data_IF_131797633403
#
_entry.id   IF_131797633403
#
_cell.length_a   1.000
_cell.length_b   1.000
_cell.length_c   1.000
_cell.angle_alpha   90.00
_cell.angle_beta   90.00
_cell.angle_gamma   90.00
#
_symmetry.space_group_name_H-M   'P 1'
#
loop_
_entity.id
_entity.type
_entity.pdbx_description
1 polymer ?
#
# COMPACT_ATOMS: atom_id res chain seq x y z
N UNK A 1 -34.35 27.66 3.64
CA UNK A 1 -32.39 27.50 3.74
C UNK A 1 -32.02 25.93 2.88
N UNK A 2 -32.75 24.43 3.92
CA UNK A 2 -32.49 23.11 2.49
C UNK A 2 -33.23 23.31 1.75
N UNK A 3 -35.00 23.93 1.75
CA UNK A 3 -35.95 24.26 0.88
C UNK A 3 -36.05 24.42 -0.44
N UNK A 4 -34.84 25.40 -0.11
CA UNK A 4 -34.78 27.45 -1.18
C UNK A 4 -34.06 26.40 -2.42
N UNK A 5 -32.87 25.76 -2.20
CA UNK A 5 -32.09 25.49 -3.67
C UNK A 5 -31.52 23.58 -3.63
N UNK A 6 -31.63 23.36 -5.29
CA UNK A 6 -31.28 21.89 -5.28
C UNK A 6 -29.76 21.12 -4.75
N UNK A 7 -30.05 20.94 -3.65
CA UNK A 7 -28.77 20.42 -2.70
C UNK A 7 -29.25 19.13 -2.38
N UNK A 8 -28.58 18.38 -2.49
CA UNK A 8 -28.72 17.23 -1.88
C UNK A 8 -27.17 17.03 -0.73
N UNK A 9 -27.63 15.72 0.28
CA UNK A 9 -26.37 15.65 1.03
C UNK A 9 -26.15 14.35 0.42
N UNK A 10 -25.19 13.68 0.29
CA UNK A 10 -24.18 12.28 0.46
C UNK A 10 -23.78 12.21 1.39
N UNK A 11 -23.84 10.91 2.55
CA UNK A 11 -23.35 10.34 3.36
C UNK A 11 -22.84 9.20 3.58
N UNK A 12 -21.04 9.17 3.37
CA UNK A 12 -20.24 7.95 3.41
C UNK A 12 -20.25 8.06 5.16
N UNK A 13 -20.53 6.51 5.02
CA UNK A 13 -19.46 5.90 6.41
C UNK A 13 -18.80 4.98 5.79
N UNK A 14 -16.98 5.02 6.74
CA UNK A 14 -16.57 4.28 6.57
C UNK A 14 -16.15 3.66 8.51
N UNK A 15 -15.67 2.01 8.68
CA UNK A 15 -15.49 1.44 9.54
C UNK A 15 -15.44 -0.18 9.26
N UNK A 16 -14.62 -0.68 10.03
CA UNK A 16 -14.49 -2.39 9.85
C UNK A 16 -16.07 -2.91 9.89
N UNK A 17 -15.86 -4.17 9.43
CA UNK A 17 -17.15 -4.95 8.68
C UNK A 17 -18.05 -4.66 10.35
N UNK A 18 -17.37 -5.68 11.65
CA UNK A 18 -17.70 -5.55 12.78
C UNK A 18 -18.54 -4.08 13.52
N UNK A 19 -18.07 -3.11 13.29
CA UNK A 19 -17.89 -2.11 13.66
C UNK A 19 -19.10 -1.27 13.45
N UNK A 20 -19.31 -1.19 11.53
CA UNK A 20 -20.31 -0.98 11.23
C UNK A 20 -21.85 -1.38 11.24
N UNK A 21 -21.72 -2.91 11.36
CA UNK A 21 -22.87 -3.96 11.92
C UNK A 21 -23.13 -3.32 13.28
N UNK A 22 -22.18 -3.43 14.12
CA UNK A 22 -22.77 -3.02 15.36
C UNK A 22 -23.08 -1.36 15.39
N UNK A 23 -23.10 -0.61 14.78
CA UNK A 23 -23.20 0.40 14.54
C UNK A 23 -24.67 0.62 13.94
N UNK A 24 -24.96 0.13 12.99
CA UNK A 24 -26.56 0.09 12.40
C UNK A 24 -27.14 -0.77 13.21
N UNK A 25 -26.82 -1.88 14.23
CA UNK A 25 -27.90 -2.61 14.51
C UNK A 25 -28.63 -1.81 16.22
N UNK A 26 -27.79 -0.82 16.42
CA UNK A 26 -27.91 0.13 17.55
C UNK A 26 -28.68 1.10 17.23
N UNK A 27 -28.72 1.65 15.64
CA UNK A 27 -29.48 2.72 14.88
C UNK A 27 -30.41 2.17 13.84
N UNK A 28 -31.45 1.15 14.13
CA UNK A 28 -31.91 0.68 13.24
C UNK A 28 -32.77 2.04 11.86
N UNK A 29 -32.96 2.50 12.71
CA UNK A 29 -33.79 4.03 11.45
C UNK A 29 -32.95 4.19 10.41
N UNK A 30 -31.17 4.47 10.87
CA UNK A 30 -30.53 4.88 9.65
C UNK A 30 -30.31 3.53 8.79
N UNK A 31 -30.50 2.23 8.89
CA UNK A 31 -30.49 1.24 8.24
C UNK A 31 -31.35 1.60 7.13
N UNK A 32 -32.31 2.30 6.80
CA UNK A 32 -33.22 2.79 5.76
C UNK A 32 -32.48 3.65 5.23
N UNK A 33 -31.58 4.75 5.67
CA UNK A 33 -30.90 5.67 4.83
C UNK A 33 -29.53 5.12 4.29
N UNK A 34 -29.20 4.46 4.07
CA UNK A 34 -27.88 3.96 3.84
C UNK A 34 -28.14 2.65 3.03
N UNK A 35 -28.52 3.32 1.83
CA UNK A 35 -29.19 2.37 0.49
C UNK A 35 -28.18 1.08 -0.17
N UNK A 36 -26.91 1.80 -0.06
CA UNK A 36 -25.64 1.21 -0.45
C UNK A 36 -24.19 0.82 0.19
N UNK A 37 -23.89 -0.48 0.59
CA UNK A 37 -22.82 -0.60 1.06
C UNK A 37 -21.81 -1.63 0.40
N UNK A 38 -20.63 -0.85 0.72
CA UNK A 38 -19.52 -1.51 0.14
C UNK A 38 -18.72 -2.33 0.95
N UNK A 39 -18.34 -3.83 0.95
CA UNK A 39 -17.28 -4.45 1.97
C UNK A 39 -16.10 -4.28 1.16
N UNK A 40 -15.53 -3.67 1.56
CA UNK A 40 -13.86 -3.84 0.73
C UNK A 40 -13.10 -4.94 1.65
N UNK A 41 -12.38 -5.99 0.89
CA UNK A 41 -11.40 -7.20 1.41
C UNK A 41 -10.10 -6.51 1.54
N UNK A 42 -9.56 -6.89 2.36
CA UNK A 42 -8.09 -7.43 2.38
C UNK A 42 -7.35 -7.66 1.26
N UNK A 43 -6.51 -6.92 0.92
CA UNK A 43 -5.59 -7.46 -0.10
C UNK A 43 -5.12 -8.94 0.43
N UNK A 44 -4.85 -10.24 -0.74
CA UNK A 44 -3.97 -11.01 -0.63
C UNK A 44 -2.71 -10.37 -0.93
N UNK A 45 -1.80 -11.00 -0.40
CA UNK A 45 -0.32 -11.13 -0.07
C UNK A 45 0.34 -10.95 -1.93
N UNK A 46 -0.15 -11.73 -2.69
CA UNK A 46 0.21 -11.21 -4.63
C UNK A 46 -0.58 -9.78 -4.60
N UNK A 47 -1.54 -9.26 -3.91
CA UNK A 47 -2.29 -7.74 -4.68
C UNK A 47 -1.47 -6.82 -3.67
N UNK A 48 -0.79 -7.69 -2.58
CA UNK A 48 -0.12 -6.27 -1.71
C UNK A 48 1.45 -6.43 -2.56
N UNK A 49 1.61 -7.50 -3.32
CA UNK A 49 3.21 -7.40 -3.87
C UNK A 49 2.81 -6.47 -5.23
N UNK A 50 1.31 -6.66 -5.92
CA UNK A 50 1.62 -5.95 -7.49
C UNK A 50 1.67 -4.51 -6.96
N UNK A 51 0.87 -4.45 -5.50
CA UNK A 51 1.16 -3.18 -5.22
C UNK A 51 1.83 -2.36 -5.07
N UNK A 52 2.86 -3.10 -4.50
CA UNK A 52 4.40 -2.43 -4.14
C UNK A 52 5.40 -2.13 -5.61
N UNK A 53 5.07 -2.95 -6.58
CA UNK A 53 5.84 -3.01 -7.56
C UNK A 53 5.34 -1.66 -8.05
N UNK A 54 4.08 -1.82 -8.29
CA UNK A 54 3.36 -0.43 -9.27
C UNK A 54 3.76 0.85 -8.29
N UNK A 55 3.66 0.91 -6.66
CA UNK A 55 4.29 1.73 -6.95
C UNK A 55 5.69 2.18 -6.69
N UNK A 56 7.24 1.14 -6.13
CA UNK A 56 8.40 1.51 -6.58
C UNK A 56 8.23 2.20 -8.07
N UNK A 57 6.90 1.28 -8.80
CA UNK A 57 7.51 1.52 -10.36
C UNK A 57 6.91 3.32 -10.21
N UNK A 58 5.95 3.96 -9.77
CA UNK A 58 5.67 5.81 -9.25
C UNK A 58 6.81 5.91 -9.22
N UNK A 59 7.84 5.70 -8.23
CA UNK A 59 9.12 5.77 -7.66
C UNK A 59 9.93 6.06 -8.50
N UNK A 60 9.79 5.65 -9.37
CA UNK A 60 11.51 5.54 -10.55
C UNK A 60 12.18 4.39 -10.25
N UNK A 61 11.17 3.18 -9.60
CA UNK A 61 12.06 2.21 -9.02
C UNK A 61 11.27 1.06 -9.76
N UNK A 62 12.49 -0.40 -9.96
CA UNK A 62 12.20 -1.71 -10.05
C UNK A 62 12.56 -2.45 -8.96
N UNK A 63 11.64 -3.86 -8.85
CA UNK A 63 11.91 -4.78 -7.99
C UNK A 63 12.88 -6.05 -9.21
N UNK A 64 13.91 -6.40 -8.31
CA UNK A 64 14.38 -7.55 -9.59
C UNK A 64 13.87 -8.76 -8.23
N UNK A 65 13.90 -10.24 -9.29
CA UNK A 65 13.16 -11.31 -8.53
C UNK A 65 13.55 -11.47 -7.31
N UNK A 66 14.78 -11.42 -6.90
CA UNK A 66 15.07 -11.44 -4.82
C UNK A 66 14.35 -10.48 -4.59
N UNK A 67 14.69 -9.90 -4.43
CA UNK A 67 13.52 -8.32 -4.27
C UNK A 67 12.13 -8.08 -4.02
N UNK A 68 11.52 -9.39 -4.65
CA UNK A 68 10.24 -9.63 -4.92
C UNK A 68 10.14 -11.00 -4.19
N UNK A 69 11.09 -11.76 -3.91
CA UNK A 69 11.08 -12.84 -2.41
C UNK A 69 11.28 -12.08 -1.13
N UNK A 70 11.93 -11.39 -1.03
CA UNK A 70 12.49 -10.29 0.15
C UNK A 70 11.38 -9.68 0.56
N UNK A 71 10.42 -8.92 -0.29
CA UNK A 71 9.16 -8.30 -0.27
C UNK A 71 7.97 -9.27 0.01
N UNK A 72 7.75 -10.45 -0.38
CA UNK A 72 6.71 -11.08 0.14
C UNK A 72 6.72 -11.80 1.89
N UNK A 73 8.22 -12.07 1.80
CA UNK A 73 8.92 -12.50 3.40
C UNK A 73 8.42 -11.28 4.19
N UNK A 74 8.71 -9.82 3.58
CA UNK A 74 8.28 -8.89 4.53
C UNK A 74 6.87 -8.74 5.03
N UNK A 75 6.16 -8.56 4.20
CA UNK A 75 4.77 -8.95 3.98
C UNK A 75 4.16 -9.49 4.90
N UNK A 76 4.34 -11.35 4.46
CA UNK A 76 4.11 -12.12 5.32
C UNK A 76 4.82 -12.44 6.65
N UNK A 77 5.68 -11.82 7.16
CA UNK A 77 6.07 -11.32 8.47
C UNK A 77 5.71 -10.25 9.57
N UNK A 78 4.61 -9.52 8.76
CA UNK A 78 4.26 -8.50 9.10
C UNK A 78 2.21 -9.38 9.54
N UNK A 79 1.72 -9.88 8.70
CA UNK A 79 0.04 -11.01 8.69
C UNK A 79 0.65 -11.28 10.23
N UNK A 80 -0.57 -11.37 11.15
CA UNK A 80 -0.42 -12.26 11.98
C UNK A 80 -1.94 -12.35 11.99
N UNK A 81 -2.38 -13.27 13.34
CA UNK A 81 -3.77 -13.69 13.51
C UNK A 81 -4.45 -12.48 13.81
N UNK A 82 -4.00 -11.28 14.38
CA UNK A 82 -4.75 -9.89 14.44
C UNK A 82 -4.67 -8.82 13.63
N UNK A 83 -3.94 -8.86 12.60
CA UNK A 83 -3.57 -7.92 11.98
C UNK A 83 -3.20 -7.99 10.83
N UNK A 84 -3.70 -7.94 9.50
CA UNK A 84 -3.84 -7.78 8.29
C UNK A 84 -2.91 -6.53 7.38
N UNK A 85 -2.06 -6.70 6.98
CA UNK A 85 -1.30 -6.12 6.52
C UNK A 85 -2.17 -4.96 5.46
N UNK A 86 -1.69 -3.63 6.05
CA UNK A 86 -2.68 -2.51 4.85
C UNK A 86 -1.89 -2.28 4.03
N UNK A 87 -2.39 -1.20 2.72
CA UNK A 87 -2.01 -0.47 1.89
C UNK A 87 -0.29 0.15 2.00
N UNK A 88 -0.81 1.00 3.28
CA UNK A 88 -0.06 1.82 3.69
C UNK A 88 1.33 1.34 4.51
N UNK A 89 1.35 0.20 5.02
CA UNK A 89 2.27 -0.44 5.49
C UNK A 89 3.29 -1.02 4.65
N UNK A 90 2.36 -1.47 2.96
CA UNK A 90 3.22 -1.96 1.55
C UNK A 90 4.30 -0.75 1.09
N UNK A 91 3.36 0.27 1.49
CA UNK A 91 4.10 1.64 1.25
C UNK A 91 5.46 1.96 2.00
N UNK A 92 5.51 1.66 3.82
CA UNK A 92 6.46 2.05 4.68
C UNK A 92 7.56 1.36 4.13
N UNK A 93 7.16 -0.27 4.17
CA UNK A 93 8.36 -1.36 3.39
C UNK A 93 8.96 -0.92 2.13
N UNK A 94 8.44 -0.45 1.19
CA UNK A 94 9.17 -0.06 -0.37
C UNK A 94 9.57 0.87 0.22
N UNK A 95 9.30 2.16 0.74
CA UNK A 95 10.07 3.82 1.32
C UNK A 95 11.34 3.31 1.81
N UNK A 96 11.41 2.43 3.09
CA UNK A 96 12.45 1.75 3.40
C UNK A 96 13.23 1.32 2.52
N UNK A 97 12.83 0.66 1.63
CA UNK A 97 13.91 -0.25 0.72
C UNK A 97 14.40 0.84 -0.40
N UNK A 98 13.59 1.65 -0.79
CA UNK A 98 14.21 2.92 -1.16
C UNK A 98 15.23 3.66 -0.58
N UNK A 99 14.81 4.35 0.64
CA UNK A 99 15.95 4.82 1.14
C UNK A 99 17.52 3.69 1.60
N UNK A 100 17.47 2.37 1.80
CA UNK A 100 18.38 1.53 1.74
C UNK A 100 19.23 1.36 0.56
N UNK A 101 18.30 1.72 -0.77
CA UNK A 101 19.21 1.68 -2.01
C UNK A 101 19.64 2.89 -1.92
N UNK A 102 19.42 4.28 -1.59
CA UNK A 102 19.60 5.54 -1.73
C UNK A 102 20.61 5.71 -0.69
N UNK A 103 20.86 5.05 0.50
CA UNK A 103 21.78 5.51 1.56
C UNK A 103 23.27 4.56 1.18
N UNK A 104 22.81 3.63 0.70
CA UNK A 104 24.18 2.46 -0.09
C UNK A 104 24.52 3.30 -1.52
N UNK A 105 23.67 3.70 -2.09
CA UNK A 105 24.12 4.74 -2.94
C UNK A 105 24.81 5.89 -2.94
N UNK A 106 24.47 6.73 -2.18
CA UNK A 106 25.45 7.64 -1.85
C UNK A 106 27.04 6.98 -1.22
N UNK A 107 27.17 5.94 -0.53
CA UNK A 107 28.20 5.48 -0.13
C UNK A 107 29.01 4.91 -1.18
N UNK A 108 28.40 5.20 -2.31
CA UNK A 108 28.96 4.55 -3.67
C UNK A 108 28.70 5.39 -4.89
N UNK A 109 28.49 7.12 -4.67
CA UNK A 109 28.19 7.85 -5.72
C UNK A 109 29.60 8.14 -6.63
N UNK A 110 30.66 7.57 -6.02
CA UNK A 110 31.84 7.78 -6.80
C UNK A 110 32.01 6.87 -7.88
N UNK A 111 30.55 5.14 -7.55
CA UNK A 111 31.11 4.33 -8.74
C UNK A 111 30.31 4.58 -9.95
N UNK A 112 29.37 5.92 -9.83
CA UNK A 112 28.15 5.77 -10.63
C UNK A 112 28.07 6.84 -11.82
N UNK A 113 29.19 7.68 -11.72
CA UNK A 113 29.68 8.15 -12.94
C UNK A 113 29.82 6.82 -14.09
N UNK A 114 29.52 5.20 -13.30
CA UNK A 114 30.15 4.50 -14.10
C UNK A 114 28.79 3.26 -14.31
N UNK A 115 28.39 3.41 -15.44
CA UNK A 115 26.86 2.30 -16.42
C UNK A 115 26.27 1.43 -15.61
N UNK A 116 26.19 1.28 -14.78
CA UNK A 116 25.29 0.36 -14.74
C UNK A 116 24.07 -0.01 -13.42
N UNK A 117 22.87 1.21 -13.35
CA UNK A 117 22.10 1.37 -12.26
C UNK A 117 20.62 1.43 -13.08
N UNK A 118 20.82 1.37 -14.55
CA UNK A 118 19.37 1.07 -15.19
C UNK A 118 18.64 -0.01 -15.54
N UNK A 119 17.19 -0.38 -15.65
CA UNK A 119 17.10 -1.52 -16.80
C UNK A 119 16.38 -0.64 -17.71
N UNK A 120 16.07 -1.20 -18.93
CA UNK A 120 15.77 -0.61 -20.14
C UNK A 120 14.59 0.69 -20.10
N UNK A 121 14.35 1.04 -18.83
CA UNK A 121 13.79 2.07 -18.41
C UNK A 121 13.75 3.16 -17.92
N UNK A 122 15.31 3.41 -17.57
CA UNK A 122 16.07 4.09 -16.61
C UNK A 122 15.15 3.94 -15.28
N UNK A 123 15.27 2.66 -14.52
CA UNK A 123 14.42 2.57 -13.55
C UNK A 123 16.11 2.23 -12.38
N UNK A 124 15.88 2.84 -11.12
CA UNK A 124 16.69 2.08 -10.23
C UNK A 124 16.36 0.40 -9.90
N UNK A 125 16.86 -0.67 -9.63
CA UNK A 125 17.08 -1.78 -9.48
C UNK A 125 16.39 -1.68 -7.45
N UNK A 126 15.85 -1.90 -6.93
CA UNK A 126 15.79 -2.43 -5.76
C UNK A 126 16.02 -3.87 -5.30
N UNK A 127 17.18 -4.13 -5.36
CA UNK A 127 17.34 -5.90 -4.34
C UNK A 127 16.64 -6.50 -3.18
N UNK A 128 16.73 -7.76 -3.20
CA UNK A 128 17.05 -8.46 -1.54
C UNK A 128 17.14 -7.63 -0.55
N UNK A 129 18.34 -7.44 -0.56
CA UNK A 129 19.88 -6.54 0.47
C UNK A 129 18.77 -5.26 0.47
N UNK A 130 18.20 -4.66 -0.06
CA UNK A 130 17.38 -3.10 0.30
C UNK A 130 15.95 -3.37 1.19
N UNK A 131 15.85 -4.53 1.19
CA UNK A 131 14.42 -5.05 1.84
C UNK A 131 14.74 -5.68 3.17
N UNK A 132 15.88 -6.24 3.08
CA UNK A 132 16.89 -6.57 4.43
C UNK A 132 17.78 -5.35 5.42
N UNK A 133 17.21 -5.62 6.43
CA UNK A 133 17.27 -4.42 7.62
C UNK A 133 19.25 -4.49 7.66
#
# INVERSE_FOLDING_TARGET
>A
ILQEENKGLIIIMEDTKEDMDRFLDKNPSLKQSFNVRVDIQALDDDSLVAYARQYAYEKEYAIDNLGILALHTRISERQTLDHEVTVAEVKDIVDDAIYYAEKRSVAHFVDVLVNKRYDENDMVILREKDFMR
#
